data_IF_755516626780
#
_entry.id   IF_755516626780
#
_cell.length_a   1.000
_cell.length_b   1.000
_cell.length_c   1.000
_cell.angle_alpha   90.00
_cell.angle_beta   90.00
_cell.angle_gamma   90.00
#
_symmetry.space_group_name_H-M   'P 1'
#
loop_
_entity.id
_entity.type
_entity.pdbx_description
1 polymer ?
#
# COMPACT_ATOMS: atom_id res chain seq x y z
N UNK A 1 -5.43 -9.09 -20.58
CA UNK A 1 -6.93 -9.74 -19.73
C UNK A 1 -6.66 -10.16 -18.22
N UNK A 2 -7.09 -9.30 -17.16
CA UNK A 2 -7.13 -10.02 -15.91
C UNK A 2 -8.08 -10.75 -15.34
N UNK A 3 -7.87 -12.13 -15.12
CA UNK A 3 -8.96 -12.99 -14.39
C UNK A 3 -8.99 -12.24 -13.07
N UNK A 4 -10.25 -11.10 -12.65
CA UNK A 4 -11.01 -11.79 -11.33
C UNK A 4 -12.12 -10.15 -11.42
N UNK A 5 -12.92 -9.98 -12.30
CA UNK A 5 -14.22 -9.71 -12.38
C UNK A 5 -15.10 -10.96 -10.77
N UNK A 6 -15.11 -10.06 -10.15
CA UNK A 6 -15.65 -10.76 -8.69
C UNK A 6 -17.12 -10.71 -8.74
N UNK A 7 -17.74 -11.12 -9.99
CA UNK A 7 -19.89 -11.42 -9.89
C UNK A 7 -19.80 -11.61 -8.67
N UNK A 8 -20.06 -10.63 -7.55
CA UNK A 8 -20.77 -11.10 -6.19
C UNK A 8 -22.23 -12.06 -7.18
N UNK A 9 -23.16 -13.18 -6.91
CA UNK A 9 -24.11 -13.06 -7.09
C UNK A 9 -24.55 -13.42 -5.70
N UNK A 10 -25.91 -12.02 -5.49
CA UNK A 10 -26.75 -12.10 -4.30
C UNK A 10 -28.15 -12.52 -4.84
N UNK A 11 -28.56 -13.67 -3.67
CA UNK A 11 -29.88 -14.63 -3.44
C UNK A 11 -30.80 -13.34 -2.76
N UNK A 12 -31.62 -12.86 -3.30
CA UNK A 12 -32.62 -12.42 -2.41
C UNK A 12 -33.65 -13.60 -2.27
N UNK A 13 -34.00 -13.91 -0.82
CA UNK A 13 -35.07 -15.28 -0.80
C UNK A 13 -36.46 -14.85 -0.61
N UNK A 14 -37.17 -15.48 -1.01
CA UNK A 14 -38.44 -15.32 -1.15
C UNK A 14 -39.53 -14.95 0.78
N UNK A 15 -38.02 -15.61 1.66
CA UNK A 15 -38.58 -15.41 2.74
C UNK A 15 -37.76 -13.66 3.54
N UNK A 16 -36.77 -13.49 3.03
CA UNK A 16 -36.06 -12.16 3.71
C UNK A 16 -37.01 -11.05 3.14
N UNK A 17 -37.32 -11.10 1.75
CA UNK A 17 -38.63 -10.32 1.29
C UNK A 17 -39.81 -10.07 1.81
N UNK A 18 -40.04 -11.33 2.20
CA UNK A 18 -41.34 -10.97 3.04
C UNK A 18 -41.04 -10.68 4.58
N UNK A 19 -40.04 -10.59 5.18
CA UNK A 19 -39.52 -10.39 6.02
C UNK A 19 -39.41 -8.56 6.08
N UNK A 20 -38.69 -7.98 4.74
CA UNK A 20 -38.75 -6.82 4.92
C UNK A 20 -40.04 -5.72 5.15
N UNK A 21 -40.91 -6.54 4.19
CA UNK A 21 -42.93 -5.81 3.92
C UNK A 21 -42.85 -5.95 5.54
N UNK A 22 -42.93 -6.94 6.46
CA UNK A 22 -43.20 -7.07 7.93
C UNK A 22 -42.82 -5.99 8.52
N UNK A 23 -41.41 -5.20 8.45
CA UNK A 23 -40.95 -4.46 8.88
C UNK A 23 -41.14 -3.01 8.34
N UNK A 24 -42.17 -2.96 7.41
CA UNK A 24 -42.67 -1.63 6.96
C UNK A 24 -41.55 -1.52 5.73
N UNK A 25 -40.93 -1.77 5.34
CA UNK A 25 -40.39 -1.71 4.13
C UNK A 25 -40.81 -1.46 2.82
N UNK A 26 -41.10 -0.81 2.08
CA UNK A 26 -41.89 -0.96 0.91
C UNK A 26 -41.57 -1.41 0.00
N UNK A 27 -41.97 -2.44 -1.54
CA UNK A 27 -41.69 -3.11 -2.40
C UNK A 27 -40.55 -2.43 -3.40
N UNK A 28 -41.07 -1.26 -3.32
CA UNK A 28 -39.85 -0.14 -3.93
C UNK A 28 -38.40 -0.07 -3.41
N UNK A 29 -38.21 0.05 -1.84
CA UNK A 29 -37.46 0.06 -1.59
C UNK A 29 -36.70 -1.27 -0.90
N UNK A 30 -37.00 -2.00 -1.67
CA UNK A 30 -36.64 -3.61 -1.68
C UNK A 30 -36.32 -4.16 -3.30
N UNK A 31 -34.90 -5.23 -2.83
CA UNK A 31 -34.81 -6.05 -3.93
C UNK A 31 -35.78 -6.87 -4.32
N UNK A 32 -36.49 -7.36 -5.31
CA UNK A 32 -37.58 -8.64 -5.81
C UNK A 32 -37.06 -9.58 -5.05
N UNK A 33 -37.57 -10.90 -5.26
CA UNK A 33 -37.00 -12.00 -4.84
C UNK A 33 -36.13 -12.91 -6.29
N UNK A 34 -34.89 -13.07 -5.92
CA UNK A 34 -34.26 -13.55 -6.93
C UNK A 34 -33.08 -13.41 -7.19
N UNK A 35 -32.17 -13.85 -7.88
CA UNK A 35 -30.59 -13.98 -8.07
C UNK A 35 -30.01 -12.87 -8.76
N UNK A 36 -29.13 -11.86 -7.84
CA UNK A 36 -28.70 -10.83 -8.64
C UNK A 36 -27.69 -11.00 -8.94
N UNK A 37 -27.17 -10.63 -9.82
CA UNK A 37 -25.57 -10.55 -10.54
C UNK A 37 -24.90 -9.07 -10.05
N UNK A 38 -24.68 -8.46 -9.07
CA UNK A 38 -23.83 -7.55 -8.92
C UNK A 38 -22.56 -7.16 -9.39
N UNK A 39 -21.85 -5.98 -9.70
CA UNK A 39 -20.50 -5.86 -9.96
C UNK A 39 -19.87 -4.62 -8.58
N UNK A 40 -19.26 -4.88 -8.00
CA UNK A 40 -19.11 -3.83 -7.32
C UNK A 40 -18.48 -2.44 -8.10
N UNK A 41 -18.89 -1.27 -7.98
CA UNK A 41 -18.37 -0.53 -8.65
C UNK A 41 -16.88 -0.16 -8.85
N UNK A 42 -16.79 0.51 -10.00
CA UNK A 42 -15.05 0.30 -10.07
C UNK A 42 -14.38 1.90 -9.13
N UNK A 43 -15.18 2.19 -8.37
CA UNK A 43 -14.67 3.30 -7.39
C UNK A 43 -14.93 2.83 -5.92
N UNK A 44 -15.48 1.31 -5.49
CA UNK A 44 -15.77 0.79 -4.47
C UNK A 44 -13.83 -0.06 -4.46
N UNK A 45 -13.78 -0.46 -6.13
CA UNK A 45 -12.35 -1.29 -5.63
C UNK A 45 -10.78 -0.34 -5.90
N UNK A 46 -11.69 0.93 -6.14
CA UNK A 46 -10.23 2.16 -5.81
C UNK A 46 -10.04 2.18 -4.56
N UNK A 47 -11.14 2.43 -3.83
CA UNK A 47 -10.80 2.68 -2.78
C UNK A 47 -10.31 1.72 -1.80
N UNK A 48 -10.64 0.18 -2.15
CA UNK A 48 -10.07 -1.39 -1.29
C UNK A 48 -8.45 -0.79 -1.85
N UNK A 49 -8.28 -0.79 -3.19
CA UNK A 49 -6.49 -0.68 -3.74
C UNK A 49 -5.57 0.16 -3.44
N UNK A 50 -6.31 1.60 -2.47
CA UNK A 50 -5.40 2.35 -2.01
C UNK A 50 -4.54 2.10 -0.70
N UNK A 51 -3.39 1.70 -1.51
CA UNK A 51 -2.19 1.40 -0.81
C UNK A 51 -1.38 2.56 0.23
N UNK A 52 -2.18 3.38 0.60
CA UNK A 52 -1.41 4.40 1.59
C UNK A 52 -2.54 4.29 2.89
N UNK A 53 -1.13 4.37 3.65
CA UNK A 53 -1.81 4.11 5.33
C UNK A 53 -1.22 4.93 6.04
N UNK A 54 -2.09 5.57 7.04
CA UNK A 54 -2.50 6.52 7.62
C UNK A 54 -1.34 6.47 8.81
N UNK A 55 -0.39 7.21 9.30
CA UNK A 55 0.53 7.12 10.26
C UNK A 55 0.09 8.03 11.04
N UNK A 56 0.48 8.07 12.56
CA UNK A 56 0.44 9.33 13.65
C UNK A 56 1.70 9.22 14.08
N UNK A 57 2.40 9.88 13.98
CA UNK A 57 3.90 9.90 14.64
C UNK A 57 3.96 11.31 15.25
N UNK A 58 5.06 11.19 16.07
CA UNK A 58 5.55 12.67 16.62
C UNK A 58 6.56 13.18 15.94
N UNK A 59 6.58 14.13 15.16
CA UNK A 59 7.89 14.78 14.61
C UNK A 59 8.45 16.40 15.13
N UNK A 60 9.49 16.26 15.31
CA UNK A 60 10.40 17.75 15.89
C UNK A 60 9.82 18.73 14.96
N UNK A 61 9.42 19.69 15.77
CA UNK A 61 9.33 21.05 14.84
C UNK A 61 10.08 21.30 14.04
N UNK A 62 11.07 22.01 14.27
CA UNK A 62 12.27 22.43 13.25
C UNK A 62 11.94 21.31 11.75
N UNK A 63 11.93 20.17 12.16
CA UNK A 63 12.06 19.01 10.76
C UNK A 63 10.29 19.28 10.12
N UNK A 64 9.10 19.68 10.57
CA UNK A 64 8.15 20.35 9.91
C UNK A 64 8.14 21.45 9.70
N UNK A 65 8.78 22.45 10.38
CA UNK A 65 9.13 23.97 9.81
C UNK A 65 10.02 23.82 8.20
N UNK A 66 11.13 22.78 8.08
CA UNK A 66 12.04 22.84 7.12
C UNK A 66 11.06 22.59 5.84
N UNK A 67 10.26 21.43 5.80
CA UNK A 67 9.68 20.83 4.75
C UNK A 67 8.16 21.32 4.29
N UNK A 68 7.82 22.25 5.35
CA UNK A 68 6.80 23.46 5.16
C UNK A 68 7.77 24.47 4.22
N UNK A 69 8.60 25.33 4.57
CA UNK A 69 8.80 26.51 3.73
C UNK A 69 9.76 25.93 2.72
N UNK A 70 10.15 24.48 2.61
CA UNK A 70 10.54 23.87 1.43
C UNK A 70 9.22 24.11 0.09
N UNK A 71 8.13 23.25 0.68
CA UNK A 71 7.00 23.15 -0.14
C UNK A 71 6.01 25.03 -0.58
N UNK A 72 6.82 26.11 0.38
CA UNK A 72 5.97 27.42 -0.21
C UNK A 72 6.84 27.70 -1.37
N UNK A 73 7.92 26.85 -2.28
CA UNK A 73 8.63 27.10 -3.36
C UNK A 73 7.55 26.98 -4.51
N UNK A 74 7.80 27.67 -5.73
CA UNK A 74 6.71 27.91 -6.75
C UNK A 74 7.47 26.52 -7.14
N UNK A 75 6.41 25.41 -7.49
CA UNK A 75 6.59 24.16 -8.46
C UNK A 75 7.17 22.98 -7.76
N UNK A 76 7.33 23.37 -5.89
CA UNK A 76 7.30 21.92 -5.32
C UNK A 76 6.37 21.52 -4.95
N UNK A 77 6.64 20.50 -4.29
CA UNK A 77 5.84 19.30 -3.94
C UNK A 77 5.12 19.55 -2.94
N UNK A 78 4.01 18.90 -2.06
CA UNK A 78 3.73 19.28 -0.73
C UNK A 78 4.64 18.79 0.65
N UNK A 79 4.74 18.91 1.78
CA UNK A 79 5.44 19.17 2.27
C UNK A 79 5.58 17.45 2.59
N UNK A 80 4.51 16.65 2.84
CA UNK A 80 3.74 15.43 2.90
C UNK A 80 4.33 14.66 2.17
N UNK A 81 4.78 14.76 0.73
CA UNK A 81 5.12 13.88 -0.38
C UNK A 81 6.67 14.24 -0.28
N UNK A 82 6.99 14.91 -0.09
CA UNK A 82 8.57 15.58 0.62
C UNK A 82 9.28 14.68 1.76
N UNK A 83 8.19 14.62 2.50
CA UNK A 83 9.33 13.63 3.52
C UNK A 83 8.11 12.23 3.46
N UNK A 84 7.81 11.88 2.37
CA UNK A 84 7.44 10.39 1.94
C UNK A 84 8.59 9.96 1.02
N UNK A 85 9.14 11.32 0.34
CA UNK A 85 10.10 10.84 -0.61
C UNK A 85 11.63 10.53 -0.59
N UNK A 86 11.89 11.23 0.58
CA UNK A 86 12.70 11.51 2.14
C UNK A 86 13.10 9.55 2.62
N UNK A 87 11.85 9.18 2.95
CA UNK A 87 11.60 8.16 3.61
C UNK A 87 12.03 7.24 2.95
N UNK A 88 11.42 7.31 1.79
CA UNK A 88 12.00 6.18 0.10
C UNK A 88 13.20 6.36 0.50
N UNK A 89 13.90 7.17 -0.01
CA UNK A 89 15.14 7.31 -0.26
C UNK A 89 16.07 7.05 0.90
N UNK A 90 15.39 6.72 2.17
CA UNK A 90 16.81 5.78 3.77
C UNK A 90 16.41 4.38 2.69
N UNK A 91 15.33 4.18 2.69
CA UNK A 91 14.90 2.75 2.32
C UNK A 91 15.75 1.95 1.40
N UNK A 92 15.82 2.91 0.60
CA UNK A 92 17.05 2.46 -0.79
C UNK A 92 18.13 2.77 -0.36
N UNK A 93 18.80 3.66 0.01
CA UNK A 93 19.48 3.32 0.95
C UNK A 93 20.80 2.32 1.29
N UNK A 94 19.29 1.85 2.50
CA UNK A 94 20.17 1.25 3.05
C UNK A 94 19.97 -0.54 2.36
N UNK A 95 19.12 -0.70 1.43
CA UNK A 95 19.71 -1.62 0.16
C UNK A 95 20.70 -1.45 -0.69
N UNK A 96 21.16 -0.21 -0.93
CA UNK A 96 22.30 0.41 -1.81
C UNK A 96 23.52 -0.07 -0.90
N UNK A 97 23.77 0.10 0.35
CA UNK A 97 24.73 0.43 0.86
C UNK A 97 25.03 -1.18 0.81
N UNK A 98 24.29 -2.14 1.34
CA UNK A 98 24.86 -3.39 1.63
C UNK A 98 25.08 -4.05 0.16
N UNK A 99 24.69 -3.50 -1.09
CA UNK A 99 25.21 -4.13 -2.33
C UNK A 99 26.32 -3.47 -2.20
N UNK A 100 26.68 -2.50 -2.31
CA UNK A 100 28.34 -1.64 -2.58
C UNK A 100 29.21 -2.05 -1.50
N UNK A 101 29.08 -2.94 -0.27
CA UNK A 101 29.72 -3.47 0.36
C UNK A 101 29.88 -4.95 0.09
N UNK A 102 29.39 -5.73 -0.31
CA UNK A 102 28.66 -7.16 -1.12
C UNK A 102 29.96 -7.01 -1.88
N UNK A 103 29.78 -6.12 -2.91
CA UNK A 103 30.34 -5.77 -4.14
C UNK A 103 32.04 -5.14 -4.02
N UNK A 104 32.19 -4.30 -2.97
CA UNK A 104 33.63 -3.86 -2.84
C UNK A 104 34.56 -5.32 -1.44
N UNK A 105 33.56 -6.48 -1.02
CA UNK A 105 34.13 -7.20 -0.15
C UNK A 105 34.59 -8.64 -1.60
N UNK A 106 33.98 -8.76 -2.35
CA UNK A 106 33.65 -9.63 -3.47
C UNK A 106 34.97 -9.14 -4.45
N UNK A 107 35.59 -7.89 -4.34
CA UNK A 107 36.56 -7.51 -5.13
C UNK A 107 38.00 -6.84 -4.27
N UNK A 108 37.19 -7.25 -3.52
CA UNK A 108 39.51 -6.90 -2.27
C UNK A 108 39.76 -8.21 -2.31
N UNK A 109 40.52 -8.49 -3.38
CA UNK A 109 41.77 -9.33 -3.51
C UNK A 109 41.95 -9.77 -2.08
N UNK A 110 42.46 -8.88 -1.16
CA UNK A 110 43.37 -9.24 0.11
C UNK A 110 42.40 -10.02 1.00
N UNK A 111 41.17 -9.91 0.99
CA UNK A 111 39.89 -10.18 1.56
C UNK A 111 40.23 -11.48 1.47
N UNK A 112 39.47 -11.76 0.01
CA UNK A 112 39.08 -12.91 -0.31
C UNK A 112 40.10 -13.93 -0.35
N UNK A 113 41.41 -13.75 -0.33
CA UNK A 113 43.06 -14.56 0.20
C UNK A 113 42.95 -14.58 1.73
N UNK A 114 42.41 -14.00 2.50
CA UNK A 114 42.39 -14.57 3.97
C UNK A 114 41.42 -15.09 3.92
N UNK A 115 39.82 -15.19 3.33
CA UNK A 115 38.55 -15.74 3.56
C UNK A 115 38.86 -17.15 3.02
N UNK A 116 39.96 -17.57 2.15
CA UNK A 116 40.18 -18.68 1.37
C UNK A 116 41.00 -19.64 2.40
N UNK A 117 42.20 -18.86 2.92
CA UNK A 117 42.74 -19.51 4.05
C UNK A 117 42.13 -19.41 5.13
N UNK A 118 41.16 -19.08 5.26
CA UNK A 118 40.17 -19.06 6.89
C UNK A 118 39.69 -20.84 6.44
N UNK A 119 38.61 -21.16 5.20
CA UNK A 119 37.96 -21.59 4.86
C UNK A 119 39.28 -23.62 4.72
N UNK A 120 40.18 -23.44 4.69
CA UNK A 120 40.62 -23.85 4.34
C UNK A 120 41.26 -24.55 5.73
N UNK A 121 41.12 -24.16 6.74
CA UNK A 121 41.71 -24.12 8.21
C UNK A 121 40.75 -25.06 8.31
N UNK A 122 39.18 -25.19 8.06
CA UNK A 122 38.07 -25.41 8.58
C UNK A 122 37.62 -26.80 8.39
#
# INVERSE_FOLDING_TARGET
MSQNDKEMVFVQTDEEYKKGLAKGWTDEDMLRPGTYKVRRSPWAEKLKNSNKVKVSIYLDNDVVHFFRSRAEQPNAAPYQTQINNELRKVMENGSVETAKVEKNILNDKKFLKALKKKLEAV
#
